data_IF_954888173908
#
_entry.id   IF_954888173908
#
_cell.length_a   1.000
_cell.length_b   1.000
_cell.length_c   1.000
_cell.angle_alpha   90.00
_cell.angle_beta   90.00
_cell.angle_gamma   90.00
#
_symmetry.space_group_name_H-M   'P 1'
#
loop_
_entity.id
_entity.type
_entity.pdbx_description
1 polymer ?
#
# COMPACT_ATOMS: atom_id res chain seq x y z
N UNK A 1 -14.61 1.21 19.27
CA UNK A 1 -14.05 0.00 19.16
C UNK A 1 -13.38 -0.18 18.12
N UNK A 2 -12.42 -1.66 17.77
CA UNK A 2 -11.10 -1.86 17.43
C UNK A 2 -11.02 -0.52 16.35
N UNK A 3 -11.95 -0.81 15.36
CA UNK A 3 -11.56 0.10 14.42
C UNK A 3 -11.83 1.60 14.52
N UNK A 4 -12.37 2.05 15.42
CA UNK A 4 -11.94 3.41 15.85
C UNK A 4 -10.59 3.79 16.89
N UNK A 5 -10.28 2.50 17.32
CA UNK A 5 -9.25 2.94 18.33
C UNK A 5 -7.78 2.85 17.60
N UNK A 6 -8.00 1.34 16.41
CA UNK A 6 -6.84 1.21 15.91
C UNK A 6 -6.15 2.37 14.73
N UNK A 7 -7.76 2.34 13.50
CA UNK A 7 -7.61 2.84 12.64
C UNK A 7 -8.36 4.42 12.82
N UNK A 8 -8.98 4.25 12.58
CA UNK A 8 -10.26 6.05 12.24
C UNK A 8 -10.06 6.86 13.19
N UNK A 9 -9.94 6.79 14.55
CA UNK A 9 -9.71 8.03 15.41
C UNK A 9 -8.39 8.09 15.66
N UNK A 10 -7.49 7.12 15.32
CA UNK A 10 -5.33 8.25 15.20
C UNK A 10 -5.20 8.58 13.42
N UNK A 11 -5.78 8.13 12.22
CA UNK A 11 -6.24 9.32 11.33
C UNK A 11 -6.39 10.34 11.30
N UNK A 12 -7.41 9.94 11.70
CA UNK A 12 -8.41 11.71 11.91
C UNK A 12 -7.80 12.18 12.50
N UNK A 13 -7.15 11.94 14.07
CA UNK A 13 -6.77 12.84 14.86
C UNK A 13 -5.15 13.45 14.23
N UNK A 14 -4.22 12.24 13.57
CA UNK A 14 -2.91 12.77 12.57
C UNK A 14 -3.53 13.78 11.69
N UNK A 15 -4.93 13.82 10.88
CA UNK A 15 -5.14 14.49 10.13
C UNK A 15 -5.02 15.60 10.47
N UNK A 16 -6.38 16.44 10.99
CA UNK A 16 -6.82 17.64 11.82
C UNK A 16 -5.79 17.90 12.74
N UNK A 17 -4.79 17.10 13.33
CA UNK A 17 -3.83 18.03 13.93
C UNK A 17 -2.80 18.48 12.42
N UNK A 18 -2.75 17.91 11.52
CA UNK A 18 -1.66 18.35 10.14
C UNK A 18 -2.55 19.83 10.08
N UNK A 19 -3.75 19.44 9.93
CA UNK A 19 -4.68 20.52 9.41
C UNK A 19 -4.68 22.16 10.34
N UNK A 20 -4.41 21.80 11.32
CA UNK A 20 -4.09 22.75 12.18
C UNK A 20 -2.85 23.36 12.12
N UNK A 21 -1.94 23.13 11.85
CA UNK A 21 -0.57 23.35 11.66
C UNK A 21 0.33 24.11 10.49
N UNK A 22 -0.50 23.13 9.38
CA UNK A 22 -0.12 23.45 7.60
C UNK A 22 -1.19 24.66 7.55
N UNK A 23 -0.10 25.69 6.87
CA UNK A 23 -0.70 26.99 5.87
C UNK A 23 -2.09 26.96 5.44
N UNK A 24 -3.09 27.67 6.02
CA UNK A 24 -4.07 27.68 5.49
C UNK A 24 -5.25 26.50 5.72
N UNK A 25 -4.59 25.76 6.95
CA UNK A 25 -5.32 24.77 6.98
C UNK A 25 -5.64 23.64 5.56
N UNK A 26 -4.48 24.20 4.87
CA UNK A 26 -5.02 22.68 3.31
C UNK A 26 -4.80 21.72 3.08
N UNK A 27 -6.09 20.74 3.33
CA UNK A 27 -6.34 19.41 3.50
C UNK A 27 -5.80 18.46 2.84
N UNK A 28 -5.22 18.49 1.81
CA UNK A 28 -4.11 18.23 0.87
C UNK A 28 -2.87 17.61 1.54
N UNK A 29 -2.13 19.11 2.04
CA UNK A 29 -0.80 18.97 2.19
C UNK A 29 -0.99 18.04 3.57
N UNK A 30 -2.19 18.03 4.38
CA UNK A 30 -2.45 17.38 6.18
C UNK A 30 -2.28 15.90 5.45
N UNK A 31 -2.79 15.53 4.63
CA UNK A 31 -2.88 14.42 3.84
C UNK A 31 -1.96 13.57 3.67
N UNK A 32 -0.79 14.84 3.33
CA UNK A 32 0.72 14.26 2.34
C UNK A 32 1.55 14.03 3.83
N UNK A 33 1.35 15.14 5.06
CA UNK A 33 1.85 14.57 6.21
C UNK A 33 1.21 13.51 6.70
N UNK A 34 0.40 13.18 7.01
CA UNK A 34 -0.25 12.01 7.76
C UNK A 34 0.42 10.72 6.95
N UNK A 35 0.53 10.79 5.79
CA UNK A 35 0.68 9.67 5.28
C UNK A 35 1.87 9.11 5.06
N UNK A 36 3.14 10.43 5.56
CA UNK A 36 3.96 10.02 5.37
C UNK A 36 4.63 9.58 7.07
N UNK A 37 3.81 10.15 8.16
CA UNK A 37 3.76 9.70 9.37
C UNK A 37 3.57 8.47 9.53
N UNK A 38 2.27 7.83 8.83
CA UNK A 38 2.03 6.35 9.09
C UNK A 38 2.69 5.73 8.33
N UNK A 39 3.27 5.52 7.24
CA UNK A 39 4.85 5.29 6.78
C UNK A 39 5.55 4.34 7.65
N UNK A 40 6.12 6.06 8.00
CA UNK A 40 6.94 5.73 9.07
C UNK A 40 6.91 4.97 9.97
N UNK A 41 6.33 4.96 11.07
CA UNK A 41 5.54 4.11 11.84
C UNK A 41 5.64 2.72 11.04
N UNK A 42 5.26 2.49 10.62
CA UNK A 42 5.39 0.95 9.44
C UNK A 42 6.58 0.69 9.42
N UNK A 43 7.38 1.51 8.59
CA UNK A 43 8.94 1.25 7.99
C UNK A 43 9.36 0.09 8.67
N UNK A 44 9.36 -0.45 10.34
CA UNK A 44 10.08 -1.46 10.48
C UNK A 44 9.10 -3.04 9.68
N UNK A 45 7.98 -2.97 9.80
CA UNK A 45 7.07 -3.63 8.95
C UNK A 45 7.69 -3.91 7.52
N UNK A 46 7.42 -2.78 6.77
CA UNK A 46 7.86 -2.35 5.44
C UNK A 46 9.71 -3.04 5.21
N UNK A 47 10.20 -3.12 6.25
CA UNK A 47 11.49 -3.59 6.47
C UNK A 47 11.81 -5.37 6.10
N UNK A 48 10.77 -5.69 6.78
CA UNK A 48 10.19 -7.38 7.11
C UNK A 48 10.03 -7.71 6.07
N UNK A 49 9.11 -6.63 5.35
CA UNK A 49 8.67 -7.44 4.37
C UNK A 49 8.98 -7.94 2.93
N UNK A 50 10.23 -6.30 2.97
CA UNK A 50 11.38 -6.45 1.64
C UNK A 50 11.94 -7.58 1.88
N UNK A 51 12.50 -7.93 3.16
CA UNK A 51 13.54 -8.93 3.05
C UNK A 51 13.22 -10.50 3.14
N UNK A 52 11.82 -10.73 3.35
CA UNK A 52 10.74 -11.63 2.90
C UNK A 52 10.71 -11.77 1.37
N UNK A 53 10.64 -10.37 0.56
CA UNK A 53 10.48 -10.85 -0.71
C UNK A 53 11.94 -10.97 -1.55
N UNK A 54 12.69 -10.81 -0.82
CA UNK A 54 14.26 -10.89 -1.53
C UNK A 54 14.55 -12.11 -1.17
N UNK A 55 14.43 -12.83 -0.17
CA UNK A 55 14.69 -14.30 0.33
C UNK A 55 14.06 -15.34 -0.57
N UNK A 56 12.59 -14.97 -0.61
CA UNK A 56 11.57 -15.30 -1.68
C UNK A 56 12.39 -16.11 -3.15
N UNK A 57 12.79 -14.97 -3.16
CA UNK A 57 13.66 -14.77 -4.93
C UNK A 57 14.97 -15.51 -4.90
N UNK A 58 15.35 -15.48 -3.79
CA UNK A 58 16.56 -16.16 -3.65
C UNK A 58 16.35 -17.93 -3.25
N UNK A 59 15.63 -18.10 -2.46
CA UNK A 59 15.03 -19.77 -2.49
C UNK A 59 14.48 -20.40 -3.47
N UNK A 60 14.06 -19.49 -4.87
CA UNK A 60 12.78 -19.82 -6.17
C UNK A 60 13.45 -21.07 -7.00
N UNK A 61 14.99 -21.01 -7.38
CA UNK A 61 15.17 -22.64 -7.62
C UNK A 61 15.26 -23.69 -6.92
N UNK A 62 15.39 -23.66 -5.38
CA UNK A 62 15.06 -24.00 -4.84
C UNK A 62 13.80 -25.20 -4.55
N UNK A 63 12.73 -23.91 -4.28
CA UNK A 63 11.13 -24.05 -4.62
C UNK A 63 10.99 -24.58 -5.57
N UNK A 64 11.53 -24.62 -7.04
CA UNK A 64 10.81 -25.28 -8.60
C UNK A 64 11.90 -26.67 -8.19
N UNK A 65 12.93 -26.82 -7.78
CA UNK A 65 13.34 -28.21 -7.95
C UNK A 65 12.85 -29.22 -6.78
N UNK A 66 12.08 -28.80 -5.75
CA UNK A 66 11.39 -29.08 -4.58
C UNK A 66 9.60 -29.72 -5.25
N UNK A 67 9.05 -28.38 -6.16
CA UNK A 67 8.27 -28.70 -6.77
C UNK A 67 8.04 -30.20 -7.74
N UNK A 68 9.31 -29.70 -8.86
CA UNK A 68 9.36 -30.99 -9.79
C UNK A 68 9.77 -32.51 -8.75
N UNK A 69 10.63 -32.62 -7.85
CA UNK A 69 11.01 -33.77 -7.18
C UNK A 69 9.20 -34.58 -6.74
N UNK A 70 8.56 -33.72 -6.15
CA UNK A 70 7.73 -34.29 -5.49
C UNK A 70 6.15 -34.02 -6.36
N UNK A 71 5.93 -33.65 -7.67
CA UNK A 71 5.39 -33.39 -8.43
C UNK A 71 3.83 -34.43 -8.43
N UNK A 72 4.31 -35.87 -7.55
CA UNK A 72 3.18 -36.56 -7.85
C UNK A 72 2.90 -36.71 -5.96
N UNK A 73 3.10 -36.10 -5.04
CA UNK A 73 3.08 -36.45 -3.88
C UNK A 73 2.98 -34.64 -2.94
N UNK A 74 1.85 -34.10 -3.09
CA UNK A 74 1.50 -32.94 -2.69
C UNK A 74 2.19 -32.81 -1.26
N UNK A 75 1.74 -33.99 -0.44
CA UNK A 75 1.68 -33.87 0.82
C UNK A 75 3.48 -33.68 1.12
N UNK A 76 4.29 -33.91 0.76
CA UNK A 76 5.46 -34.10 0.94
C UNK A 76 6.60 -32.99 0.10
N UNK A 77 5.81 -32.29 -0.53
CA UNK A 77 6.03 -31.44 -1.57
C UNK A 77 5.30 -29.98 -0.50
N UNK A 78 4.38 -29.97 0.11
CA UNK A 78 4.15 -28.83 0.87
C UNK A 78 4.99 -28.89 2.17
N UNK A 79 5.49 -29.78 2.76
CA UNK A 79 6.07 -30.42 3.66
C UNK A 79 7.45 -29.76 3.58
N UNK A 80 8.30 -30.33 2.47
CA UNK A 80 9.42 -29.91 2.25
C UNK A 80 9.57 -27.98 1.71
N UNK A 81 8.72 -27.32 0.97
CA UNK A 81 8.25 -26.44 0.84
C UNK A 81 8.43 -25.55 2.36
N UNK A 82 7.93 -25.94 3.13
CA UNK A 82 7.83 -25.23 4.40
C UNK A 82 8.99 -25.38 4.91
N UNK A 83 9.92 -26.65 5.02
CA UNK A 83 11.45 -26.83 5.73
C UNK A 83 12.03 -25.79 5.05
N UNK A 84 11.96 -25.42 3.45
CA UNK A 84 12.76 -24.65 2.82
C UNK A 84 12.89 -23.29 3.62
N UNK A 85 11.36 -22.38 3.71
CA UNK A 85 11.25 -21.27 4.14
C UNK A 85 11.64 -21.39 5.83
N UNK A 86 11.30 -22.50 6.43
CA UNK A 86 11.90 -22.29 7.91
C UNK A 86 13.61 -22.39 7.66
N UNK A 87 14.17 -23.35 6.68
CA UNK A 87 15.19 -23.18 7.08
C UNK A 87 16.12 -21.35 6.68
N UNK A 88 15.13 -20.48 5.16
CA UNK A 88 15.37 -19.35 5.18
C UNK A 88 15.29 -18.54 6.01
N UNK A 89 15.25 -18.75 7.39
CA UNK A 89 14.28 -17.87 8.35
C UNK A 89 13.20 -17.05 8.56
N UNK A 90 12.73 -17.15 7.27
CA UNK A 90 11.24 -16.61 6.74
C UNK A 90 10.02 -16.22 6.87
N UNK A 91 9.05 -15.79 7.45
CA UNK A 91 8.30 -15.96 7.55
C UNK A 91 7.00 -15.35 6.49
N UNK A 92 6.79 -15.61 5.41
CA UNK A 92 5.51 -15.25 4.54
C UNK A 92 5.02 -14.23 4.90
N UNK A 93 3.90 -14.71 5.89
CA UNK A 93 3.01 -14.03 6.33
C UNK A 93 3.22 -12.32 6.63
N UNK A 94 4.29 -11.92 6.89
CA UNK A 94 4.72 -10.76 7.15
C UNK A 94 4.72 -9.91 5.64
N UNK A 95 4.86 -10.38 4.82
CA UNK A 95 4.48 -9.11 3.21
C UNK A 95 3.12 -9.27 2.77
N UNK A 96 2.31 -10.27 3.19
CA UNK A 96 1.06 -10.16 3.08
C UNK A 96 0.14 -9.56 4.27
N UNK A 97 0.88 -9.72 5.47
CA UNK A 97 0.22 -8.71 6.54
C UNK A 97 0.35 -6.56 6.51
N UNK A 98 1.15 -6.67 5.45
CA UNK A 98 1.70 -5.03 5.31
C UNK A 98 0.30 -4.60 4.30
N UNK A 99 0.04 -5.46 3.01
CA UNK A 99 -0.85 -5.20 2.25
C UNK A 99 -2.22 -5.30 3.06
N UNK A 100 -2.63 -5.98 4.03
CA UNK A 100 -3.90 -6.29 4.41
C UNK A 100 -4.24 -4.75 5.85
N UNK A 101 -2.98 -4.56 5.93
CA UNK A 101 -2.88 -3.10 6.55
C UNK A 101 -3.46 -1.75 6.17
N UNK A 102 -2.63 -1.95 4.65
CA UNK A 102 -2.79 -0.86 3.88
C UNK A 102 -4.67 -0.52 3.52
N UNK A 103 -5.11 -1.47 3.51
CA UNK A 103 -6.52 -1.42 3.18
C UNK A 103 -7.37 -0.76 4.71
N UNK A 104 -7.68 -0.85 5.56
CA UNK A 104 -8.09 -0.40 7.03
C UNK A 104 -7.61 1.42 6.74
N UNK A 105 -6.48 1.55 6.67
CA UNK A 105 -5.45 3.14 6.03
C UNK A 105 -6.16 4.08 5.61
N UNK A 106 -6.21 3.51 4.28
CA UNK A 106 -7.18 3.73 2.84
C UNK A 106 -8.94 4.19 3.39
N UNK A 107 -9.26 3.78 4.19
CA UNK A 107 -10.77 3.31 4.52
C UNK A 107 -10.79 4.23 5.47
N UNK A 108 -10.01 4.22 6.38
CA UNK A 108 -9.92 5.45 7.50
C UNK A 108 -9.87 6.63 7.43
N UNK A 109 -8.94 7.12 6.32
CA UNK A 109 -8.57 8.27 5.60
C UNK A 109 -9.55 9.13 5.06
N UNK A 110 -10.30 7.95 4.03
CA UNK A 110 -11.32 8.50 3.59
C UNK A 110 -12.70 8.31 4.10
N UNK A 111 -13.13 8.08 4.89
CA UNK A 111 -14.09 8.21 5.75
C UNK A 111 -13.67 9.56 7.23
N UNK A 112 -12.10 10.13 7.26
CA UNK A 112 -11.70 11.58 8.28
C UNK A 112 -12.09 12.62 6.55
N UNK A 113 -12.05 12.18 5.77
CA UNK A 113 -12.17 13.45 5.24
C UNK A 113 -14.14 13.47 4.69
N UNK A 114 -14.79 12.42 3.91
CA UNK A 114 -16.20 12.33 4.09
C UNK A 114 -16.78 12.38 4.55
N UNK A 115 -17.18 11.71 6.25
CA UNK A 115 -18.44 11.61 6.70
C UNK A 115 -18.22 10.30 8.52
N UNK A 116 -16.63 9.62 8.08
CA UNK A 116 -16.40 8.90 8.96
C UNK A 116 -16.77 9.08 10.86
N UNK A 117 -16.44 10.86 10.77
CA UNK A 117 -16.83 11.10 12.25
C UNK A 117 -18.09 11.56 12.27
N UNK A 118 -19.50 11.45 11.78
CA UNK A 118 -20.67 11.85 11.47
C UNK A 118 -20.69 13.14 10.82
N UNK A 119 -19.61 13.77 9.92
CA UNK A 119 -19.68 15.43 9.54
C UNK A 119 -18.74 14.65 8.14
N UNK A 120 -18.49 15.62 7.20
CA UNK A 120 -17.60 15.45 6.80
C UNK A 120 -16.44 16.92 6.72
N UNK A 121 -15.40 17.18 5.88
CA UNK A 121 -14.63 18.40 6.06
C UNK A 121 -15.04 19.00 5.16
N UNK A 122 -15.19 20.63 4.97
CA UNK A 122 -14.05 21.26 6.62
C UNK A 122 -14.75 20.94 7.71
N UNK A 123 -16.18 20.60 7.81
CA UNK A 123 -16.61 20.41 8.94
C UNK A 123 -16.10 19.35 10.75
N UNK A 124 -15.52 19.87 11.36
CA UNK A 124 -14.77 19.04 12.16
C UNK A 124 -15.51 18.42 13.36
N UNK A 125 -15.79 17.10 13.81
CA UNK A 125 -16.00 16.54 15.07
C UNK A 125 -15.55 16.66 15.57
N UNK A 126 -15.76 17.65 16.50
CA UNK A 126 -14.64 17.88 18.33
C UNK A 126 -14.90 16.77 19.48
N UNK A 127 -15.81 15.84 19.60
CA UNK A 127 -15.60 14.65 20.08
C UNK A 127 -15.00 13.76 19.80
N UNK A 128 -14.30 13.34 18.64
CA UNK A 128 -13.28 12.79 18.01
C UNK A 128 -11.81 13.17 18.41
N UNK A 129 -11.32 14.48 18.91
CA UNK A 129 -10.47 14.81 18.82
C UNK A 129 -9.78 14.82 20.31
N UNK A 130 -8.58 13.76 20.76
CA UNK A 130 -7.58 13.59 21.53
C UNK A 130 -7.31 14.99 22.11
N UNK A 131 -7.09 14.90 23.27
CA UNK A 131 -6.79 16.44 24.09
C UNK A 131 -5.36 16.87 23.30
N UNK A 132 -4.46 16.28 22.61
CA UNK A 132 -3.43 16.97 22.10
C UNK A 132 -3.70 17.47 20.72
N UNK A 133 -4.54 17.66 19.78
CA UNK A 133 -5.33 17.96 19.14
C UNK A 133 -6.64 19.28 19.12
N UNK A 134 -5.48 20.46 18.92
CA UNK A 134 -6.40 21.43 18.89
C UNK A 134 -7.09 21.85 17.39
N UNK A 135 -8.68 22.17 17.54
CA UNK A 135 -9.38 22.24 16.80
C UNK A 135 -9.22 23.65 15.62
N UNK A 136 -8.62 23.25 14.18
CA UNK A 136 -8.25 24.47 13.59
C UNK A 136 -8.88 25.61 13.34
N UNK A 137 -8.60 26.53 13.09
CA UNK A 137 -9.34 27.86 13.03
C UNK A 137 -9.91 28.29 11.13
N UNK A 138 -9.02 27.25 10.56
CA UNK A 138 -9.24 27.23 8.92
C UNK A 138 -8.93 25.77 8.33
N UNK A 139 -9.63 25.30 7.69
CA UNK A 139 -9.99 24.25 6.80
C UNK A 139 -10.13 24.94 5.56
N UNK A 140 -8.78 24.49 4.58
CA UNK A 140 -8.88 24.15 3.27
C UNK A 140 -9.23 23.38 2.45
N UNK A 141 -10.25 22.86 1.12
CA UNK A 141 -10.35 21.96 0.64
C UNK A 141 -9.56 21.91 -0.30
N UNK A 142 -9.15 23.43 -0.95
CA UNK A 142 -8.00 24.19 -1.76
C UNK A 142 -6.87 23.33 -1.44
N UNK A 143 -6.16 22.52 -2.55
CA UNK A 143 -4.68 21.70 -2.25
C UNK A 143 -4.17 22.57 -3.16
N UNK A 144 -2.96 22.68 -2.48
CA UNK A 144 -2.02 24.24 -2.91
C UNK A 144 -2.73 25.27 -3.51
N UNK A 145 -3.81 25.60 -3.47
CA UNK A 145 -5.31 26.52 -3.46
C UNK A 145 -5.29 26.39 -5.47
N UNK A 146 -4.77 25.40 -6.16
CA UNK A 146 -5.19 24.93 -6.98
C UNK A 146 -6.60 23.97 -7.63
N UNK A 147 -6.77 22.92 -6.64
CA UNK A 147 -7.18 21.81 -6.81
C UNK A 147 -8.69 21.60 -5.65
N UNK A 148 -9.97 21.62 -5.75
CA UNK A 148 -10.26 21.00 -4.51
C UNK A 148 -10.04 19.40 -4.52
N UNK A 149 -9.37 18.80 -3.33
CA UNK A 149 -9.43 17.80 -2.85
C UNK A 149 -10.90 16.41 -3.22
N UNK A 150 -11.49 17.08 -2.52
CA UNK A 150 -13.13 16.52 -2.63
C UNK A 150 -13.37 16.13 -3.98
N UNK A 151 -12.97 16.93 -4.94
CA UNK A 151 -14.01 16.49 -5.81
C UNK A 151 -12.45 15.59 -7.45
N UNK A 152 -12.47 15.28 -8.39
CA UNK A 152 -11.86 14.11 -9.26
C UNK A 152 -10.58 15.14 -9.47
N UNK A 153 -9.38 14.32 -9.74
CA UNK A 153 -8.53 14.91 -10.70
C UNK A 153 -7.63 13.88 -11.42
N UNK A 154 -7.21 13.76 -12.53
CA UNK A 154 -7.05 13.03 -13.58
C UNK A 154 -5.47 13.29 -13.47
N UNK A 155 -5.03 14.26 -12.95
CA UNK A 155 -3.75 14.46 -12.76
C UNK A 155 -2.96 13.38 -11.45
N UNK A 156 -3.69 13.75 -10.89
CA UNK A 156 -3.19 13.20 -9.30
C UNK A 156 -3.92 11.55 -9.17
N UNK A 157 -4.67 10.82 -10.35
CA UNK A 157 -5.07 9.81 -10.55
C UNK A 157 -4.02 9.14 -11.47
N UNK A 158 -3.52 9.89 -12.41
CA UNK A 158 -2.62 9.31 -13.32
C UNK A 158 -0.94 9.15 -12.59
N UNK A 159 -1.02 10.58 -11.93
CA UNK A 159 0.73 9.97 -11.13
C UNK A 159 0.47 9.04 -9.63
N UNK A 160 -1.05 8.82 -9.41
CA UNK A 160 -0.53 7.29 -8.29
C UNK A 160 -0.71 5.94 -9.21
N UNK A 161 -2.12 5.91 -10.38
CA UNK A 161 -1.35 4.69 -11.39
C UNK A 161 0.30 4.43 -11.81
N UNK A 162 0.78 5.50 -12.45
CA UNK A 162 2.33 5.40 -12.83
C UNK A 162 3.27 5.21 -11.61
N UNK A 163 3.21 5.93 -10.28
CA UNK A 163 3.77 5.34 -9.37
C UNK A 163 3.50 4.12 -8.66
N UNK A 164 2.02 3.53 -8.68
CA UNK A 164 1.87 2.53 -8.00
C UNK A 164 2.76 1.10 -9.06
N UNK A 165 2.89 1.34 -10.61
CA UNK A 165 3.50 0.55 -11.85
C UNK A 165 4.58 0.82 -11.07
N UNK A 166 5.45 1.63 -10.76
CA UNK A 166 7.08 1.18 -10.27
C UNK A 166 6.91 0.57 -9.23
N UNK A 167 6.28 1.13 -8.51
CA UNK A 167 5.93 0.69 -7.25
C UNK A 167 6.16 -1.25 -7.24
N UNK A 168 5.16 -1.56 -8.19
CA UNK A 168 5.10 -3.16 -8.09
C UNK A 168 6.30 -3.30 -8.67
N UNK A 169 6.87 -2.78 -9.83
CA UNK A 169 7.86 -3.14 -10.49
C UNK A 169 9.23 -3.72 -10.12
N UNK A 170 9.23 -2.91 -9.03
CA UNK A 170 10.47 -2.62 -8.08
C UNK A 170 10.52 -3.54 -7.26
N UNK A 171 8.77 -3.88 -6.26
CA UNK A 171 9.01 -5.03 -5.19
C UNK A 171 9.12 -6.33 -5.66
N UNK A 172 8.42 -6.29 -7.29
CA UNK A 172 8.05 -7.67 -7.68
C UNK A 172 9.44 -8.15 -8.38
N UNK A 173 9.54 -9.55 -8.10
CA UNK A 173 10.52 -10.27 -9.36
C UNK A 173 9.98 -10.19 -10.89
N UNK A 174 11.34 -9.81 -11.63
CA UNK A 174 11.12 -10.09 -13.29
C UNK A 174 10.01 -11.36 -13.33
N UNK A 175 9.34 -10.81 -14.92
CA UNK A 175 8.54 -11.68 -15.23
C UNK A 175 9.58 -13.33 -16.08
N UNK A 176 8.97 -14.24 -15.26
CA UNK A 176 9.57 -14.93 -16.30
C UNK A 176 9.29 -14.93 -17.89
N UNK A 177 10.21 -15.34 -18.77
CA UNK A 177 9.82 -15.42 -20.02
C UNK A 177 8.79 -16.73 -20.31
N UNK A 178 7.69 -16.65 -21.56
CA UNK A 178 6.92 -17.31 -22.08
C UNK A 178 8.23 -18.91 -22.85
N UNK A 179 7.92 -19.65 -21.93
CA UNK A 179 8.78 -21.12 -22.38
C UNK A 179 7.87 -21.63 -23.39
N UNK A 180 9.07 -21.57 -24.86
CA UNK A 180 7.92 -22.16 -26.13
C UNK A 180 7.84 -24.01 -26.27
N UNK A 181 7.77 -23.86 -24.56
CA UNK A 181 7.29 -25.58 -24.72
C UNK A 181 6.21 -26.24 -25.30
N UNK A 182 6.26 -27.36 -26.00
CA UNK A 182 5.26 -27.83 -26.70
C UNK A 182 4.22 -28.75 -25.54
N UNK A 183 4.38 -28.65 -24.61
CA UNK A 183 3.38 -28.66 -23.33
C UNK A 183 3.37 -27.69 -22.22
N UNK A 184 2.59 -26.41 -22.65
CA UNK A 184 2.17 -25.54 -21.50
C UNK A 184 1.84 -26.15 -20.21
N UNK A 185 2.79 -26.13 -18.83
CA UNK A 185 2.16 -26.38 -17.92
C UNK A 185 0.97 -24.83 -17.61
N UNK A 186 0.00 -25.39 -17.07
CA UNK A 186 -1.31 -24.81 -16.80
C UNK A 186 -1.03 -23.92 -15.14
N UNK A 187 -0.36 -24.82 -14.57
CA UNK A 187 -0.07 -24.00 -13.13
C UNK A 187 1.01 -23.08 -13.14
N UNK A 188 1.74 -22.80 -14.37
CA UNK A 188 3.12 -21.70 -14.55
C UNK A 188 2.13 -20.31 -15.07
N UNK A 189 1.33 -20.87 -16.08
CA UNK A 189 1.17 -19.93 -17.12
C UNK A 189 -0.29 -19.23 -16.11
N UNK A 190 -0.86 -19.82 -15.16
CA UNK A 190 -1.69 -19.22 -14.42
C UNK A 190 -1.15 -18.58 -12.92
N UNK A 191 0.44 -18.94 -12.96
CA UNK A 191 1.50 -17.88 -11.96
C UNK A 191 1.70 -16.83 -12.55
N UNK A 192 1.62 -16.84 -14.20
CA UNK A 192 2.37 -15.94 -15.28
C UNK A 192 1.22 -14.95 -15.50
N UNK A 193 0.43 -15.24 -15.25
CA UNK A 193 -0.86 -14.36 -15.58
C UNK A 193 -1.52 -13.43 -14.42
N UNK A 194 -1.30 -14.18 -13.53
CA UNK A 194 -1.54 -13.96 -12.06
C UNK A 194 -0.40 -12.41 -11.95
N UNK A 195 1.11 -12.31 -12.39
CA UNK A 195 1.81 -11.71 -12.04
C UNK A 195 1.45 -10.21 -13.47
N UNK A 196 1.07 -11.10 -14.38
CA UNK A 196 0.85 -9.75 -15.30
C UNK A 196 -0.22 -9.13 -14.85
N UNK A 197 -1.65 -9.88 -14.50
CA UNK A 197 -2.76 -8.70 -13.89
C UNK A 197 -2.05 -8.08 -12.52
N UNK A 198 -1.33 -8.55 -11.59
CA UNK A 198 -0.82 -7.57 -10.53
C UNK A 198 0.11 -6.51 -11.02
N UNK A 199 1.48 -6.43 -12.19
CA UNK A 199 1.61 -5.84 -12.84
C UNK A 199 1.51 -4.60 -13.62
N UNK A 200 -0.05 -5.11 -14.70
CA UNK A 200 -0.21 -4.02 -15.63
C UNK A 200 -2.00 -3.53 -15.41
N UNK A 201 -2.20 -4.82 -14.48
CA UNK A 201 -4.16 -4.43 -14.65
C UNK A 201 -4.06 -3.59 -13.37
N UNK A 202 -3.80 -4.33 -12.26
CA UNK A 202 -3.45 -3.21 -10.97
C UNK A 202 -3.35 -2.22 -11.25
N UNK A 203 -2.35 -1.40 -11.43
CA UNK A 203 -2.12 0.31 -11.26
C UNK A 203 -2.97 0.97 -12.17
N UNK A 204 -3.49 0.15 -13.19
CA UNK A 204 -4.72 0.85 -13.95
C UNK A 204 -6.14 0.72 -13.29
N UNK A 205 -6.18 -0.13 -12.45
CA UNK A 205 -7.14 -0.10 -11.33
C UNK A 205 -7.28 0.63 -10.29
N UNK A 206 -5.75 0.97 -9.83
CA UNK A 206 -5.69 2.05 -8.84
C UNK A 206 -5.83 3.52 -9.70
N UNK A 207 -5.69 3.75 -10.81
CA UNK A 207 -6.02 4.74 -11.42
C UNK A 207 -7.54 4.72 -11.71
N UNK A 208 -8.32 3.80 -12.05
CA UNK A 208 -9.57 3.97 -12.12
C UNK A 208 -10.15 4.37 -11.13
N UNK A 209 -9.67 3.66 -9.56
CA UNK A 209 -10.85 3.87 -8.49
C UNK A 209 -10.10 5.12 -7.49
N UNK A 210 -8.85 5.86 -7.73
CA UNK A 210 -8.44 6.82 -7.78
C UNK A 210 -9.17 7.86 -8.29
N UNK A 211 -9.49 7.96 -9.57
CA UNK A 211 -10.24 8.85 -10.60
C UNK A 211 -11.74 9.17 -9.88
N UNK A 212 -12.37 7.87 -9.77
CA UNK A 212 -13.82 7.64 -9.35
C UNK A 212 -13.91 7.83 -7.93
N UNK A 213 -13.46 8.08 -7.16
CA UNK A 213 -13.32 8.53 -5.40
C UNK A 213 -13.43 10.13 -5.84
N UNK A 214 -12.03 10.26 -5.59
CA UNK A 214 -11.40 11.80 -5.48
C UNK A 214 -9.65 11.91 -5.24
N UNK A 215 -9.56 13.42 -5.46
CA UNK A 215 -8.43 13.62 -5.64
C UNK A 215 -7.71 13.31 -4.36
N UNK A 216 -8.27 13.51 -3.12
CA UNK A 216 -7.88 13.09 -1.88
C UNK A 216 -7.19 11.77 -1.96
N UNK A 217 -8.11 10.54 -2.28
CA UNK A 217 -7.78 9.26 -2.59
C UNK A 217 -5.83 9.47 -3.53
N UNK A 218 -6.57 10.03 -4.61
CA UNK A 218 -5.57 10.03 -5.67
C UNK A 218 -4.48 10.05 -4.83
N UNK A 219 -4.08 11.27 -3.85
CA UNK A 219 -3.27 12.70 -3.52
C UNK A 219 -2.46 10.99 -2.46
N UNK A 220 -3.27 10.60 -1.71
CA UNK A 220 -2.84 9.36 -0.82
C UNK A 220 -2.11 8.38 -1.57
N UNK A 221 -2.69 7.75 -2.65
CA UNK A 221 -2.16 6.63 -3.31
C UNK A 221 -0.58 7.06 -3.81
N UNK A 222 -0.64 8.14 -4.86
CA UNK A 222 0.69 8.64 -4.81
C UNK A 222 1.42 8.97 -4.07
N UNK A 223 1.44 9.90 -3.11
CA UNK A 223 2.08 9.84 -1.86
C UNK A 223 2.40 8.46 -1.04
N UNK A 224 1.73 7.40 -0.65
CA UNK A 224 1.83 6.39 -0.71
C UNK A 224 2.81 5.38 -1.12
N UNK A 225 2.63 5.42 -2.53
CA UNK A 225 3.76 4.69 -3.49
C UNK A 225 5.00 5.71 -3.45
N UNK A 226 5.07 7.20 -3.74
CA UNK A 226 6.47 7.57 -3.40
C UNK A 226 7.01 7.27 -1.98
N UNK A 227 6.55 7.07 -1.18
CA UNK A 227 7.34 6.96 0.45
C UNK A 227 7.73 5.78 0.50
N UNK A 228 6.54 4.62 -0.26
CA UNK A 228 7.61 3.14 -0.40
C UNK A 228 8.59 2.75 -0.98
N UNK A 229 8.62 3.48 -2.45
CA UNK A 229 9.62 3.11 -3.35
C UNK A 229 10.70 3.86 -2.33
N UNK A 230 10.78 4.85 -1.86
CA UNK A 230 11.82 5.20 -0.79
C UNK A 230 12.31 4.77 -0.01
N UNK A 231 11.68 3.87 0.64
CA UNK A 231 11.88 2.89 1.40
C UNK A 231 12.47 1.58 1.30
N UNK A 232 12.00 1.16 -0.29
CA UNK A 232 12.29 0.01 -0.88
C UNK A 232 14.23 0.11 -1.25
N UNK A 233 14.09 1.34 -1.67
CA UNK A 233 15.51 2.09 -1.78
C UNK A 233 16.72 2.14 -0.88
N UNK A 234 15.81 2.56 -0.01
CA UNK A 234 16.91 2.88 1.42
C UNK A 234 17.00 1.29 2.02
N UNK A 235 15.89 0.71 1.75
CA UNK A 235 16.57 -1.05 2.35
C UNK A 235 17.55 -1.74 1.68
N UNK A 236 17.44 -1.50 -0.29
CA UNK A 236 18.14 -2.02 -0.66
C UNK A 236 19.72 -1.25 -0.68
N UNK A 237 20.01 -0.26 -0.38
CA UNK A 237 20.93 0.63 -0.27
C UNK A 237 21.80 0.52 1.05
N UNK A 238 21.43 0.13 1.91
CA UNK A 238 22.16 -0.47 3.24
C UNK A 238 22.11 -1.56 3.81
N UNK A 239 22.59 -2.51 2.52
CA UNK A 239 22.74 -3.80 2.73
C UNK A 239 24.18 -4.07 1.84
#
# INVERSE_FOLDING_TARGET
SIWHNLFFDPIYNLLIFFVGHIRDGDVGLAIIGAVIVVKTLLLPISIKAVKTQKIMKEIEPSLKEIKEKYKDNKEEQAKAMMAIYKDAGMNPMASVFLVFLQIPIIIALYFAVYSGGGVALPEINTSLLYSWVATPVTVSMNFLGLLDITERSIVLAAAAGITQFFQIKLSMPALKPKTDSAQPNFKDEFARNMQLQMRYVMPFIIFVVAYSISAAIALYFFVSNIVTLLQEFYVKKHR
#
